data_IF_556688619304
#
_entry.id   IF_556688619304
#
_cell.length_a   1.000
_cell.length_b   1.000
_cell.length_c   1.000
_cell.angle_alpha   90.00
_cell.angle_beta   90.00
_cell.angle_gamma   90.00
#
_symmetry.space_group_name_H-M   'P 1'
#
loop_
_entity.id
_entity.type
_entity.pdbx_description
1 polymer ?
#
# COMPACT_ATOMS: atom_id res chain seq x y z
N UNK A 1 42.52 -23.66 10.45
CA UNK A 1 41.32 -23.57 10.37
C UNK A 1 40.52 -22.37 9.36
N UNK A 2 40.38 -22.05 8.14
CA UNK A 2 39.91 -20.64 8.17
C UNK A 2 38.68 -20.99 7.89
N UNK A 3 38.06 -20.18 8.73
CA UNK A 3 36.68 -19.99 8.70
C UNK A 3 36.21 -18.73 7.60
N UNK A 4 35.79 -19.66 6.57
CA UNK A 4 35.21 -18.80 5.34
C UNK A 4 33.73 -18.49 5.71
N UNK A 5 33.94 -16.93 6.02
CA UNK A 5 32.38 -16.33 6.77
C UNK A 5 31.70 -16.40 5.08
N UNK A 6 30.67 -17.19 4.93
CA UNK A 6 29.72 -17.51 4.22
C UNK A 6 28.92 -16.14 4.46
N UNK A 7 28.53 -15.25 3.43
CA UNK A 7 28.60 -14.25 2.96
C UNK A 7 26.81 -14.10 3.21
N UNK A 8 26.61 -13.96 4.87
CA UNK A 8 25.38 -13.76 5.31
C UNK A 8 24.92 -12.12 4.90
N UNK A 9 24.72 -11.98 3.96
CA UNK A 9 23.64 -10.99 4.08
C UNK A 9 22.74 -10.05 4.75
N UNK A 10 23.70 -9.55 6.29
CA UNK A 10 22.82 -9.65 7.21
C UNK A 10 22.63 -8.16 7.39
N UNK A 11 22.35 -7.33 6.05
CA UNK A 11 22.55 -5.50 5.72
C UNK A 11 22.09 -5.62 4.56
N UNK A 12 21.11 -6.48 3.72
CA UNK A 12 19.95 -6.11 2.49
C UNK A 12 19.80 -4.60 2.68
N UNK A 13 20.05 -3.69 2.72
CA UNK A 13 19.91 -2.19 2.84
C UNK A 13 18.40 -2.13 1.69
N UNK A 14 17.59 -1.46 2.65
CA UNK A 14 16.34 -1.41 1.82
C UNK A 14 16.23 -0.49 0.28
N UNK A 15 17.51 0.27 0.35
CA UNK A 15 17.76 0.64 -1.15
C UNK A 15 18.00 -0.31 -2.32
N UNK A 16 19.09 -1.34 -1.86
CA UNK A 16 19.20 -2.65 -2.56
C UNK A 16 18.03 -3.49 -3.09
N UNK A 17 17.25 -3.37 -1.99
CA UNK A 17 16.05 -4.27 -2.32
C UNK A 17 14.74 -3.42 -3.80
N UNK A 18 15.15 -1.97 -2.93
CA UNK A 18 14.56 -1.32 -4.10
C UNK A 18 15.01 -1.09 -5.60
N UNK A 19 16.36 -0.93 -5.22
CA UNK A 19 16.97 -1.00 -6.82
C UNK A 19 16.82 -2.46 -7.42
N UNK A 20 16.77 -3.67 -6.92
CA UNK A 20 16.17 -4.52 -7.41
C UNK A 20 14.96 -4.76 -8.58
N UNK A 21 14.19 -4.03 -7.50
CA UNK A 21 13.01 -4.06 -8.17
C UNK A 21 12.40 -3.13 -9.05
N UNK A 22 13.10 -1.97 -9.07
CA UNK A 22 13.11 -0.71 -10.40
C UNK A 22 14.05 -1.87 -11.29
N UNK A 23 15.18 -2.62 -11.08
CA UNK A 23 15.83 -2.96 -12.52
C UNK A 23 15.30 -4.16 -12.96
N UNK A 24 14.04 -4.96 -12.10
CA UNK A 24 13.42 -5.85 -12.68
C UNK A 24 12.53 -5.54 -13.49
N UNK A 25 11.84 -4.20 -12.85
CA UNK A 25 10.51 -3.39 -14.13
C UNK A 25 10.75 -2.94 -15.11
N UNK A 26 12.66 -2.47 -15.57
CA UNK A 26 12.98 -1.92 -16.21
C UNK A 26 13.35 -2.96 -17.13
N UNK A 27 13.92 -4.12 -16.95
CA UNK A 27 14.29 -5.42 -17.77
C UNK A 27 12.79 -5.78 -18.43
N UNK A 28 11.58 -5.85 -17.54
CA UNK A 28 10.25 -6.32 -18.33
C UNK A 28 9.59 -4.97 -18.97
N UNK A 29 10.38 -4.02 -19.24
CA UNK A 29 9.95 -2.79 -19.60
C UNK A 29 8.62 -2.45 -19.47
N UNK A 30 8.28 -2.28 -18.14
CA UNK A 30 6.72 -2.37 -17.88
C UNK A 30 6.63 -1.42 -16.71
N UNK A 31 5.98 -0.38 -17.01
CA UNK A 31 5.64 0.92 -15.84
C UNK A 31 5.13 0.51 -14.74
N UNK A 32 4.45 -0.53 -14.63
CA UNK A 32 3.88 -1.71 -13.45
C UNK A 32 4.74 -2.71 -13.06
N UNK A 33 4.93 -3.08 -11.70
CA UNK A 33 5.19 -4.67 -11.79
C UNK A 33 3.95 -5.13 -10.53
N UNK A 34 4.12 -6.21 -10.91
CA UNK A 34 3.12 -7.11 -9.96
C UNK A 34 4.32 -8.26 -9.37
N UNK A 35 4.18 -8.86 -8.02
CA UNK A 35 4.59 -9.76 -6.93
C UNK A 35 4.88 -10.86 -7.90
N UNK A 36 4.03 -11.54 -8.45
CA UNK A 36 4.26 -12.68 -9.48
C UNK A 36 5.05 -12.36 -10.61
N UNK A 37 5.17 -11.51 -11.19
CA UNK A 37 6.01 -11.21 -12.24
C UNK A 37 7.76 -11.27 -11.50
N UNK A 38 7.46 -10.37 -10.52
CA UNK A 38 8.91 -9.97 -9.39
C UNK A 38 8.81 -11.17 -9.10
N UNK A 39 8.31 -11.81 -8.70
CA UNK A 39 8.84 -13.53 -7.99
C UNK A 39 9.44 -14.00 -9.48
N UNK A 40 9.39 -14.26 -10.14
CA UNK A 40 10.21 -14.96 -11.47
C UNK A 40 11.20 -14.50 -11.84
N UNK A 41 11.26 -12.75 -11.60
CA UNK A 41 12.31 -12.30 -12.13
C UNK A 41 13.60 -11.23 -11.51
N UNK A 42 12.93 -11.62 -9.82
CA UNK A 42 13.76 -10.36 -8.63
C UNK A 42 14.34 -11.68 -8.04
N UNK A 43 15.77 -10.69 -7.46
CA UNK A 43 16.89 -11.39 -6.55
C UNK A 43 16.27 -11.65 -5.05
N UNK A 44 15.08 -11.10 -5.06
CA UNK A 44 14.58 -11.31 -3.54
C UNK A 44 12.89 -11.59 -3.34
N UNK A 45 13.16 -12.30 -2.64
CA UNK A 45 11.22 -12.42 -2.50
C UNK A 45 10.45 -11.48 -2.20
N UNK A 46 8.98 -11.52 -3.18
CA UNK A 46 8.04 -10.24 -3.39
C UNK A 46 7.61 -10.22 -1.92
N UNK A 47 7.65 -11.19 -0.95
CA UNK A 47 6.58 -11.26 0.28
C UNK A 47 7.79 -10.63 1.60
N UNK A 48 8.92 -10.72 1.50
CA UNK A 48 10.16 -10.12 2.07
C UNK A 48 10.14 -8.81 1.75
N UNK A 49 10.40 -8.10 0.69
CA UNK A 49 10.01 -6.91 0.65
C UNK A 49 8.75 -6.48 1.31
N UNK A 50 7.69 -7.11 0.82
CA UNK A 50 6.51 -6.73 1.74
C UNK A 50 6.20 -6.39 3.09
N UNK A 51 6.77 -7.28 3.58
CA UNK A 51 7.44 -7.69 5.15
C UNK A 51 8.13 -6.45 5.30
N UNK A 52 9.10 -6.14 5.22
CA UNK A 52 10.09 -4.68 5.34
C UNK A 52 9.71 -3.33 4.80
N UNK A 53 8.77 -3.29 3.73
CA UNK A 53 8.00 -1.90 3.28
C UNK A 53 6.58 -1.64 3.62
N UNK A 54 5.93 -2.93 3.94
CA UNK A 54 4.76 -2.89 4.57
C UNK A 54 3.92 -3.45 3.31
N UNK A 55 3.58 -2.31 1.96
CA UNK A 55 2.66 -3.08 1.06
C UNK A 55 3.72 -3.24 0.09
N UNK A 56 3.50 -3.33 -1.03
CA UNK A 56 4.26 -3.98 -2.69
C UNK A 56 3.38 -2.84 -3.15
N UNK A 57 2.59 -1.87 -3.17
CA UNK A 57 2.62 -0.76 -3.20
C UNK A 57 3.22 0.07 -3.25
N UNK A 58 3.60 0.35 -1.65
CA UNK A 58 4.43 1.23 -1.73
C UNK A 58 6.07 0.87 -1.58
N UNK A 59 6.16 -0.28 -2.21
CA UNK A 59 7.84 -0.42 -2.84
C UNK A 59 7.55 0.21 -4.15
N UNK A 60 6.42 0.06 -5.08
CA UNK A 60 6.16 0.54 -6.49
C UNK A 60 6.16 2.24 -6.22
N UNK A 61 5.71 2.48 -5.20
CA UNK A 61 5.70 4.36 -4.96
C UNK A 61 7.66 4.74 -4.64
N UNK A 62 8.22 3.97 -3.63
CA UNK A 62 9.32 4.45 -3.52
C UNK A 62 10.43 4.16 -5.07
N UNK A 63 9.97 3.50 -6.03
CA UNK A 63 10.82 2.82 -7.29
C UNK A 63 10.44 4.15 -8.09
N UNK A 64 8.93 4.94 -7.92
CA UNK A 64 8.70 5.91 -9.17
C UNK A 64 7.95 5.20 -9.90
N UNK A 65 7.35 3.94 -9.72
CA UNK A 65 6.79 2.86 -10.42
C UNK A 65 5.28 2.96 -10.34
N UNK A 66 4.50 3.20 -11.83
CA UNK A 66 3.08 3.12 -12.21
C UNK A 66 2.30 1.99 -11.10
N UNK A 67 1.37 2.28 -10.58
CA UNK A 67 0.52 1.24 -9.69
C UNK A 67 -0.69 1.20 -10.60
N UNK A 68 -0.69 -0.26 -10.63
CA UNK A 68 -2.25 -0.16 -11.14
C UNK A 68 -3.53 -0.37 -10.43
N UNK A 69 -4.95 0.21 -11.24
CA UNK A 69 -5.24 0.86 -10.43
C UNK A 69 -6.25 -0.41 -10.16
N UNK A 70 -5.90 -1.63 -10.38
CA UNK A 70 -6.08 -3.31 -9.67
C UNK A 70 -5.20 -3.87 -8.35
N UNK A 71 -4.14 -3.27 -8.76
CA UNK A 71 -3.13 -3.33 -7.36
C UNK A 71 -3.49 -2.08 -6.05
N UNK A 72 -4.03 -0.60 -6.84
CA UNK A 72 -4.70 0.35 -5.80
C UNK A 72 -5.91 -0.48 -4.92
N UNK A 73 -6.70 -1.40 -5.84
CA UNK A 73 -8.13 -1.91 -5.24
C UNK A 73 -7.63 -3.07 -4.17
N UNK A 74 -6.75 -3.78 -4.95
CA UNK A 74 -6.47 -4.83 -3.57
C UNK A 74 -5.44 -4.05 -1.98
N UNK A 75 -4.69 -3.15 -2.20
CA UNK A 75 -4.75 -2.31 -0.99
C UNK A 75 -5.68 -1.62 -0.16
N UNK A 76 -7.03 -1.58 -0.96
CA UNK A 76 -8.01 -0.95 -0.24
C UNK A 76 -8.66 -2.47 0.11
N UNK A 77 -8.31 -3.61 -0.09
CA UNK A 77 -9.34 -4.89 0.36
C UNK A 77 -8.58 -5.33 0.81
N UNK A 78 -7.26 -5.41 1.44
CA UNK A 78 -6.40 -5.66 2.70
C UNK A 78 -7.27 -5.97 4.13
N UNK A 79 -7.30 -6.45 4.65
CA UNK A 79 -7.51 -6.89 6.17
C UNK A 79 -7.10 -5.96 7.05
N UNK A 80 -5.44 -5.36 6.56
CA UNK A 80 -5.02 -3.97 7.69
C UNK A 80 -6.07 -2.60 7.11
N UNK A 81 -6.81 -2.55 6.32
CA UNK A 81 -7.20 -1.72 6.05
C UNK A 81 -9.06 -1.44 6.04
N UNK A 82 -8.84 -1.99 7.20
CA UNK A 82 -10.37 -2.08 8.18
C UNK A 82 -10.87 -0.84 8.50
N UNK A 83 -9.68 0.56 8.74
CA UNK A 83 -9.76 1.36 9.07
C UNK A 83 -10.71 2.46 7.51
N UNK A 84 -11.40 2.74 7.64
CA UNK A 84 -12.05 3.57 6.79
C UNK A 84 -11.30 4.23 6.79
N UNK A 85 -10.85 4.84 6.20
CA UNK A 85 -9.91 5.69 5.30
C UNK A 85 -9.75 7.07 5.37
N UNK A 86 -9.52 8.06 6.19
CA UNK A 86 -9.92 9.57 6.29
C UNK A 86 -10.81 10.42 5.61
N UNK A 87 -10.44 10.26 4.12
CA UNK A 87 -10.90 10.79 3.00
C UNK A 87 -12.00 10.41 2.36
N UNK A 88 -12.24 8.74 2.76
CA UNK A 88 -13.99 8.36 2.55
C UNK A 88 -14.93 8.56 3.61
N UNK A 89 -14.51 8.91 5.04
CA UNK A 89 -14.95 9.62 6.02
C UNK A 89 -14.86 11.02 6.00
N UNK A 90 -14.02 11.97 5.47
CA UNK A 90 -14.63 12.71 5.31
C UNK A 90 -15.51 13.39 4.09
N UNK A 91 -15.35 12.24 2.81
CA UNK A 91 -16.32 12.56 1.91
C UNK A 91 -17.79 12.28 2.41
N UNK A 92 -17.78 11.12 3.49
CA UNK A 92 -19.32 10.98 3.93
C UNK A 92 -19.97 12.12 5.19
N UNK A 93 -19.32 12.76 5.50
CA UNK A 93 -19.31 13.99 6.45
C UNK A 93 -19.83 14.77 5.17
N UNK A 94 -19.04 15.22 4.27
CA UNK A 94 -19.46 16.12 3.26
C UNK A 94 -20.58 16.26 2.84
N UNK A 95 -21.24 14.95 2.53
CA UNK A 95 -22.51 14.47 2.02
C UNK A 95 -23.42 14.60 2.82
N UNK A 96 -23.16 14.18 4.10
CA UNK A 96 -24.21 14.11 5.24
C UNK A 96 -24.11 16.36 5.52
N UNK A 97 -23.73 16.81 5.25
CA UNK A 97 -23.43 18.41 5.67
C UNK A 97 -23.73 19.03 4.57
N UNK A 98 -24.19 18.38 2.54
CA UNK A 98 -24.98 18.96 1.64
C UNK A 98 -26.53 18.76 2.21
N UNK A 99 -27.09 17.44 2.31
CA UNK A 99 -28.20 16.76 2.82
C UNK A 99 -28.78 17.48 3.93
N UNK A 100 -28.66 18.04 4.72
CA UNK A 100 -28.48 18.79 5.94
C UNK A 100 -28.79 20.50 5.66
N UNK A 101 -27.81 20.74 4.52
CA UNK A 101 -27.89 21.94 4.43
C UNK A 101 -27.08 23.05 5.70
N UNK A 102 -26.18 22.23 6.03
CA UNK A 102 -25.51 22.81 7.66
C UNK A 102 -24.07 22.43 7.51
N UNK A 103 -23.29 23.30 7.64
CA UNK A 103 -21.71 23.46 8.33
C UNK A 103 -21.72 22.79 9.60
N UNK A 104 -22.39 22.17 10.51
CA UNK A 104 -21.94 21.55 11.51
C UNK A 104 -23.47 21.17 11.75
N UNK A 105 -23.14 19.88 12.25
CA UNK A 105 -24.60 18.46 12.68
C UNK A 105 -23.85 18.09 13.74
N UNK A 106 -24.52 17.33 14.51
CA UNK A 106 -24.53 16.57 15.51
C UNK A 106 -23.99 15.06 15.51
N UNK A 107 -23.64 14.27 16.05
CA UNK A 107 -22.94 12.97 15.57
C UNK A 107 -24.54 12.18 15.63
N UNK A 108 -25.58 12.57 16.59
CA UNK A 108 -26.95 11.49 16.03
C UNK A 108 -27.36 12.22 15.07
N UNK A 109 -27.36 13.11 13.97
CA UNK A 109 -27.47 13.10 12.90
C UNK A 109 -26.82 12.70 11.90
N UNK A 110 -25.34 12.41 12.18
CA UNK A 110 -24.79 12.03 11.12
C UNK A 110 -24.80 10.33 11.29
N UNK A 111 -25.02 9.74 12.47
CA UNK A 111 -25.27 8.17 12.96
C UNK A 111 -26.65 8.03 11.62
N UNK A 112 -28.05 8.89 11.77
CA UNK A 112 -28.80 9.06 10.91
C UNK A 112 -28.86 8.70 9.25
N UNK A 113 -28.26 9.67 8.68
CA UNK A 113 -27.52 9.69 7.52
C UNK A 113 -26.71 9.14 6.45
N UNK A 114 -25.44 8.98 7.67
CA UNK A 114 -23.91 9.08 7.40
C UNK A 114 -24.32 7.19 6.98
N UNK A 115 -23.23 6.87 5.88
CA UNK A 115 -22.88 5.55 5.67
C UNK A 115 -21.75 4.98 6.88
N UNK A 116 -21.00 5.53 7.69
CA UNK A 116 -20.21 5.28 9.11
C UNK A 116 -20.74 5.46 10.04
N UNK A 117 -20.50 4.37 11.05
CA UNK A 117 -20.87 4.75 12.45
C UNK A 117 -19.98 5.47 12.75
N UNK A 118 -20.62 6.34 13.89
CA UNK A 118 -19.59 7.32 14.99
C UNK A 118 -19.30 6.29 16.66
N UNK A 119 -19.62 5.14 16.45
CA UNK A 119 -19.44 3.90 17.18
C UNK A 119 -17.40 3.77 17.02
N UNK A 120 -16.47 4.19 18.49
CA UNK A 120 -15.69 3.66 18.42
C UNK A 120 -15.06 2.58 19.15
#
# INVERSE_FOLDING_TARGET
MEFVLNEYHHNISNEDMLNDVSRVARMLQKSTLTKKEYAKAGCYGADTICRRFGSWLKVLELCELESNQFQMAAAKSSHLHTAVSDNDLLNDIFRVSQVLGKKSFSSKEYNDLGKYSCST
#
